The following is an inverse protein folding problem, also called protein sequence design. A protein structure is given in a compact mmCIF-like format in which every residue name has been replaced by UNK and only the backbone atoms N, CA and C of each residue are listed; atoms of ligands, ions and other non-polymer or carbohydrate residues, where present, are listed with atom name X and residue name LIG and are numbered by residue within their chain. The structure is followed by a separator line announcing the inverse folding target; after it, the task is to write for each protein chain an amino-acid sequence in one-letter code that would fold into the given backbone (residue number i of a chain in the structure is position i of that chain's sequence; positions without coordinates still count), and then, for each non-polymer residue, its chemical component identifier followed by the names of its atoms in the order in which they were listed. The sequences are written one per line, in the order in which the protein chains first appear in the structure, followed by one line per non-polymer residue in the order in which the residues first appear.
data_IF_335181437509
#
_entry.id   IF_335181437509
#
_cell.length_a   1.000
_cell.length_b   1.000
_cell.length_c   1.000
_cell.angle_alpha   90.00
_cell.angle_beta   90.00
_cell.angle_gamma   90.00
#
_symmetry.space_group_name_H-M   'P 1'
#
loop_
_entity.id
_entity.type
_entity.pdbx_description
1 polymer ?
#
# COMPACT_ATOMS: atom_id res chain seq x y z
N UNK A 1 -25.65 -14.26 -2.12
CA UNK A 1 -24.93 -14.01 -3.74
C UNK A 1 -24.77 -12.60 -3.27
N UNK A 2 -23.46 -11.82 -2.78
CA UNK A 2 -22.95 -10.79 -2.26
C UNK A 2 -22.71 -10.06 -3.59
N UNK A 3 -23.20 -9.08 -4.01
CA UNK A 3 -23.36 -8.26 -5.37
C UNK A 3 -21.70 -7.80 -5.49
N UNK A 4 -21.22 -8.11 -6.35
CA UNK A 4 -19.77 -7.10 -7.32
C UNK A 4 -19.91 -5.64 -7.45
N UNK A 5 -19.99 -4.64 -6.52
CA UNK A 5 -20.30 -3.58 -6.15
C UNK A 5 -18.70 -2.86 -6.21
N UNK A 6 -18.96 -1.56 -7.44
CA UNK A 6 -17.74 -0.73 -7.75
C UNK A 6 -16.03 -0.91 -8.26
N UNK A 7 -16.28 -0.62 -9.58
CA UNK A 7 -14.76 -0.34 -9.64
C UNK A 7 -14.25 0.50 -8.97
N UNK A 8 -13.28 1.04 -7.80
CA UNK A 8 -12.72 1.21 -7.45
C UNK A 8 -11.14 0.42 -6.95
N UNK A 9 -9.94 1.47 -6.73
CA UNK A 9 -8.56 0.53 -6.57
C UNK A 9 -8.86 -0.81 -6.44
N UNK A 10 -9.25 -1.67 -7.72
CA UNK A 10 -9.12 -2.91 -7.39
C UNK A 10 -8.00 -3.47 -6.62
N UNK A 11 -7.93 -4.94 -6.30
CA UNK A 11 -7.03 -5.59 -5.44
C UNK A 11 -5.61 -5.66 -6.35
N UNK A 12 -5.50 -6.03 -7.37
CA UNK A 12 -4.71 -6.19 -8.48
C UNK A 12 -4.10 -4.44 -8.33
N UNK A 13 -4.62 -3.42 -8.77
CA UNK A 13 -4.39 -2.47 -8.72
C UNK A 13 -3.67 -1.69 -7.54
N UNK A 14 -3.94 -2.61 -6.14
CA UNK A 14 -2.99 -1.86 -4.86
C UNK A 14 -1.87 -2.94 -5.68
N UNK A 15 -1.78 -4.12 -5.46
CA UNK A 15 -0.70 -4.89 -5.73
C UNK A 15 0.53 -4.68 -6.60
N UNK A 16 -0.19 -3.83 -8.10
CA UNK A 16 0.58 -3.41 -8.92
C UNK A 16 1.80 -2.02 -8.44
N UNK A 17 0.45 -1.98 -7.52
CA UNK A 17 1.41 -0.01 -7.06
C UNK A 17 2.31 -0.57 -6.06
N UNK A 18 2.25 -1.18 -4.67
CA UNK A 18 3.10 -1.23 -4.16
C UNK A 18 4.28 -2.20 -4.69
N UNK A 19 3.97 -3.28 -5.76
CA UNK A 19 5.17 -3.75 -6.57
C UNK A 19 6.52 -2.45 -7.07
N UNK A 20 5.76 -1.60 -7.76
CA UNK A 20 6.33 -0.63 -8.39
C UNK A 20 7.21 0.11 -7.49
N UNK A 21 6.89 0.81 -6.04
CA UNK A 21 7.75 1.05 -5.18
C UNK A 21 9.05 -0.07 -5.06
N UNK A 22 8.79 -1.01 -5.35
CA UNK A 22 9.98 -1.72 -3.89
C UNK A 22 11.25 -1.33 -4.55
N UNK A 23 11.81 -0.71 -6.14
CA UNK A 23 12.94 -0.53 -6.56
C UNK A 23 13.23 0.43 -5.49
N UNK A 24 12.82 1.39 -5.73
CA UNK A 24 12.91 3.23 -4.83
C UNK A 24 13.21 2.71 -3.47
N UNK A 25 12.31 1.61 -2.77
CA UNK A 25 12.73 1.57 -1.42
C UNK A 25 13.57 0.99 -0.94
N UNK A 26 13.78 -0.43 -2.10
CA UNK A 26 15.62 -0.57 -2.00
C UNK A 26 16.33 0.10 -1.79
N UNK A 27 16.30 0.87 -2.81
CA UNK A 27 17.14 1.84 -3.13
C UNK A 27 17.86 3.00 -1.74
N UNK A 28 16.44 3.14 -1.26
CA UNK A 28 16.58 3.87 0.39
C UNK A 28 16.98 3.38 1.19
N UNK A 29 17.28 2.29 1.61
CA UNK A 29 17.82 1.49 2.25
C UNK A 29 18.95 1.81 3.65
N UNK A 30 20.04 2.09 2.33
CA UNK A 30 21.32 2.52 3.71
C UNK A 30 20.93 3.48 4.14
N UNK A 31 20.48 4.81 3.31
CA UNK A 31 19.87 6.02 4.19
C UNK A 31 19.38 5.55 5.20
N UNK A 32 17.81 4.79 5.20
CA UNK A 32 17.17 4.47 6.42
C UNK A 32 17.71 3.83 7.19
N UNK A 33 18.85 3.23 6.95
CA UNK A 33 19.44 2.44 8.49
C UNK A 33 20.50 3.87 9.48
N UNK A 34 21.03 4.93 8.10
CA UNK A 34 21.80 5.61 8.97
C UNK A 34 20.93 6.62 9.54
N UNK A 35 19.39 7.61 9.30
CA UNK A 35 19.02 7.53 9.25
C UNK A 35 18.24 7.58 11.01
N UNK A 36 18.10 6.13 10.77
CA UNK A 36 17.58 5.28 12.95
C UNK A 36 15.88 5.42 12.10
N UNK A 37 15.10 5.89 11.31
CA UNK A 37 13.62 5.97 10.85
C UNK A 37 13.62 5.57 9.61
N UNK A 38 12.54 5.54 9.11
CA UNK A 38 11.28 5.26 7.96
C UNK A 38 11.55 6.81 7.29
N UNK A 39 12.20 7.12 6.20
CA UNK A 39 11.78 8.40 5.32
C UNK A 39 10.67 9.05 5.42
N UNK A 40 11.05 10.27 5.32
CA UNK A 40 9.00 10.85 5.10
C UNK A 40 8.08 10.63 3.64
N UNK A 41 9.42 10.69 2.91
CA UNK A 41 9.08 10.47 1.09
C UNK A 41 8.97 8.95 1.33
N UNK A 42 9.21 8.18 1.77
CA UNK A 42 8.48 6.72 1.72
C UNK A 42 7.52 6.69 2.36
N UNK A 43 6.82 7.24 3.63
CA UNK A 43 5.74 7.15 4.19
C UNK A 43 4.64 8.04 3.31
N UNK A 44 5.30 8.98 2.87
CA UNK A 44 4.23 9.76 1.78
C UNK A 44 4.12 8.53 0.38
N UNK A 45 4.88 8.06 0.00
CA UNK A 45 4.75 7.48 -1.07
C UNK A 45 3.88 6.22 -0.60
N UNK A 46 3.83 5.98 0.47
CA UNK A 46 3.10 4.75 0.81
C UNK A 46 1.74 4.69 1.49
N UNK A 47 1.24 6.32 1.71
CA UNK A 47 -0.06 7.08 2.09
C UNK A 47 -0.51 7.35 0.30
N UNK A 48 0.65 7.57 -0.37
CA UNK A 48 -0.80 8.02 -1.53
C UNK A 48 -0.72 7.00 -2.51
N UNK A 49 -0.34 5.55 -1.89
CA UNK A 49 -0.82 4.45 -2.77
C UNK A 49 -1.97 3.52 -2.10
N UNK A 50 -2.05 4.34 -1.06
CA UNK A 50 -3.17 4.05 0.03
C UNK A 50 -2.94 2.85 1.11
N UNK A 51 -1.76 2.62 1.44
CA UNK A 51 -1.34 1.50 2.61
C UNK A 51 -1.92 1.79 3.82
N UNK A 52 -1.81 3.11 4.75
CA UNK A 52 -2.51 3.19 5.77
C UNK A 52 -4.22 3.40 5.59
N UNK A 53 -5.12 2.66 4.47
CA UNK A 53 -6.05 3.47 4.49
C UNK A 53 -6.60 1.69 3.50
N UNK A 54 -5.92 0.61 3.39
CA UNK A 54 -6.02 -0.65 2.47
C UNK A 54 -7.54 -1.50 3.04
N UNK A 55 -7.79 -1.10 4.20
CA UNK A 55 -8.58 -1.99 4.95
C UNK A 55 -9.87 -1.43 5.53
N UNK A 56 -9.43 0.16 5.72
CA UNK A 56 -10.43 1.21 6.44
C UNK A 56 -11.63 0.96 4.88
N UNK A 57 -13.00 0.82 5.71
CA UNK A 57 -14.00 1.05 5.05
C UNK A 57 -14.08 2.16 4.17
N UNK A 58 -14.73 1.74 2.82
CA UNK A 58 -14.97 3.16 1.56
C UNK A 58 -15.60 4.61 2.02
N UNK A 59 -16.92 3.94 3.63
CA UNK A 59 -17.48 5.61 4.16
C UNK A 59 -16.19 6.50 4.99
N UNK A 60 -15.27 5.53 5.10
CA UNK A 60 -14.17 6.62 5.54
C UNK A 60 -12.97 7.02 4.67
N UNK A 61 -12.77 6.88 3.50
CA UNK A 61 -12.19 7.77 2.54
C UNK A 61 -11.22 6.10 2.15
N UNK A 62 -11.58 4.92 3.04
CA UNK A 62 -10.64 3.49 2.84
C UNK A 62 -10.84 2.73 1.42
N UNK A 63 -10.10 1.79 0.75
CA UNK A 63 -9.83 0.91 -0.23
C UNK A 63 -11.09 -0.28 0.50
N UNK A 64 -11.17 -0.82 1.45
CA UNK A 64 -12.10 -1.60 1.63
C UNK A 64 -11.22 -3.07 1.41
N UNK A 65 -10.45 -3.48 1.28
CA UNK A 65 -9.70 -4.08 0.65
C UNK A 65 -9.62 -5.30 1.88
N UNK A 66 -9.71 -7.04 1.36
CA UNK A 66 -9.58 -7.86 1.83
C UNK A 66 -8.21 -8.26 2.75
N UNK A 67 -8.56 -8.81 3.47
CA UNK A 67 -7.34 -9.23 4.45
C UNK A 67 -5.91 -10.00 3.89
N UNK A 68 -6.58 -11.11 2.84
CA UNK A 68 -5.69 -11.65 2.06
C UNK A 68 -4.71 -10.54 1.19
N UNK A 69 -4.96 -9.48 0.21
CA UNK A 69 -4.85 -8.90 -0.73
C UNK A 69 -4.38 -8.10 0.13
N UNK A 70 -4.42 -7.33 1.19
CA UNK A 70 -3.50 -6.28 2.39
C UNK A 70 -2.38 -7.00 2.34
N UNK A 71 -2.55 -8.67 3.13
CA UNK A 71 -1.27 -9.20 3.63
C UNK A 71 -0.08 -9.52 2.33
N UNK A 72 -0.86 -9.54 1.55
CA UNK A 72 0.05 -9.81 0.08
C UNK A 72 0.64 -8.72 0.25
N UNK A 73 0.79 -7.58 -0.08
CA UNK A 73 1.47 -6.30 -0.04
C UNK A 73 2.26 -5.80 1.12
N UNK A 74 1.75 -6.19 1.92
CA UNK A 74 2.99 -6.21 2.99
C UNK A 74 4.40 -7.24 2.55
N UNK A 75 3.82 -8.26 2.69
CA UNK A 75 4.86 -9.19 2.83
C UNK A 75 5.82 -8.73 1.37
N UNK A 76 5.47 -7.92 0.45
CA UNK A 76 6.16 -7.48 -0.92
C UNK A 76 6.76 -6.46 -0.59
N UNK A 77 6.62 -5.33 0.77
CA UNK A 77 7.49 -4.23 0.73
C UNK A 77 8.79 -5.05 2.12
#
# INVERSE_FOLDING_TARGET
MLERHSREVDSASFLDRISSLLPDIRARAPATEKLGKVPDDIVQTLTDVGVFRAVQPRQWGGLELDLATFYEGMVRL
#
